data_IF_057277904834
#
_entry.id   IF_057277904834
#
_cell.length_a   1.000
_cell.length_b   1.000
_cell.length_c   1.000
_cell.angle_alpha   90.00
_cell.angle_beta   90.00
_cell.angle_gamma   90.00
#
_symmetry.space_group_name_H-M   'P 1'
#
loop_
_entity.id
_entity.type
_entity.pdbx_description
1 polymer ?
#
# COMPACT_ATOMS: atom_id res chain seq x y z
N UNK A 1 57.48 27.79 -39.28
CA UNK A 1 56.97 27.63 -38.26
C UNK A 1 55.60 26.85 -38.03
N UNK A 2 55.75 25.33 -37.71
CA UNK A 2 54.52 24.27 -38.31
C UNK A 2 53.21 25.08 -36.96
N UNK A 3 52.30 25.25 -37.79
CA UNK A 3 50.90 25.46 -37.08
C UNK A 3 50.99 24.23 -36.45
N UNK A 4 50.14 24.55 -35.20
CA UNK A 4 50.45 22.95 -34.51
C UNK A 4 48.84 22.52 -35.04
N UNK A 5 48.70 21.50 -35.23
CA UNK A 5 47.21 20.42 -36.03
C UNK A 5 46.53 21.06 -34.56
N UNK A 6 46.73 20.81 -33.18
CA UNK A 6 45.46 21.50 -32.51
C UNK A 6 45.07 22.61 -32.56
N UNK A 7 46.12 23.80 -33.33
CA UNK A 7 45.56 25.24 -33.15
C UNK A 7 44.85 25.03 -34.87
N UNK A 8 44.90 24.42 -35.20
CA UNK A 8 44.09 24.69 -36.80
C UNK A 8 43.03 24.14 -36.51
N UNK A 9 42.81 22.97 -35.52
CA UNK A 9 41.21 22.44 -34.83
C UNK A 9 40.40 23.12 -33.72
N UNK A 10 41.24 24.33 -33.34
CA UNK A 10 40.49 25.12 -32.22
C UNK A 10 39.97 26.13 -33.47
N UNK A 11 40.94 26.94 -34.27
CA UNK A 11 40.34 27.76 -35.19
C UNK A 11 39.15 27.39 -35.37
N UNK A 12 39.10 26.43 -36.54
CA UNK A 12 38.23 25.97 -37.33
C UNK A 12 36.84 25.62 -36.11
N UNK A 13 37.14 25.47 -34.76
CA UNK A 13 35.70 25.11 -33.70
C UNK A 13 35.13 26.50 -33.91
N UNK A 14 36.03 27.91 -33.73
CA UNK A 14 35.54 28.99 -33.61
C UNK A 14 35.02 29.40 -34.80
N UNK A 15 35.48 29.12 -36.06
CA UNK A 15 34.94 29.11 -37.11
C UNK A 15 33.38 28.71 -37.26
N UNK A 16 33.17 27.65 -36.55
CA UNK A 16 31.96 27.07 -36.35
C UNK A 16 31.24 27.06 -35.03
N UNK A 17 31.11 28.03 -34.33
CA UNK A 17 30.90 28.18 -32.89
C UNK A 17 29.40 27.84 -32.78
N UNK A 18 28.66 28.37 -33.62
CA UNK A 18 27.06 27.79 -33.22
C UNK A 18 26.61 26.52 -33.58
N UNK A 19 27.31 25.86 -34.72
CA UNK A 19 27.06 24.18 -34.35
C UNK A 19 28.14 23.49 -33.55
N UNK A 20 29.30 24.30 -33.09
CA UNK A 20 29.53 23.07 -31.88
C UNK A 20 29.22 23.89 -30.34
N UNK A 21 28.62 24.87 -30.32
CA UNK A 21 27.17 24.91 -29.26
C UNK A 21 25.79 24.29 -29.28
N UNK A 22 25.65 23.85 -30.71
CA UNK A 22 24.48 22.88 -30.49
C UNK A 22 25.12 22.03 -30.47
N UNK A 23 26.02 21.15 -30.62
CA UNK A 23 26.75 19.73 -30.52
C UNK A 23 26.95 19.87 -29.08
N UNK A 24 27.14 20.71 -28.59
CA UNK A 24 27.34 20.78 -26.57
C UNK A 24 26.38 20.60 -26.08
N UNK A 25 25.55 21.56 -26.26
CA UNK A 25 23.90 21.91 -25.46
C UNK A 25 23.28 19.91 -25.79
N UNK A 26 23.08 19.53 -27.00
CA UNK A 26 22.52 18.26 -27.56
C UNK A 26 23.07 17.47 -26.46
N UNK A 27 24.46 17.06 -26.74
CA UNK A 27 25.17 16.52 -26.02
C UNK A 27 25.07 16.45 -24.07
N UNK A 28 25.04 17.61 -23.34
CA UNK A 28 24.78 18.22 -22.42
C UNK A 28 23.46 17.80 -22.01
N UNK A 29 22.29 18.13 -22.81
CA UNK A 29 20.87 17.58 -22.64
C UNK A 29 20.43 16.14 -22.47
N UNK A 30 21.39 15.19 -23.29
CA UNK A 30 20.99 13.92 -23.46
C UNK A 30 21.94 13.25 -22.19
N UNK A 31 22.66 13.42 -21.86
CA UNK A 31 23.18 13.42 -20.71
C UNK A 31 22.48 13.69 -19.55
N UNK A 32 22.18 14.78 -18.79
CA UNK A 32 21.32 15.25 -18.31
C UNK A 32 20.01 14.25 -18.25
N UNK A 33 19.23 14.20 -19.26
CA UNK A 33 18.09 13.49 -19.31
C UNK A 33 18.83 12.03 -18.70
N UNK A 34 19.63 11.26 -18.99
CA UNK A 34 20.21 10.04 -19.34
C UNK A 34 19.78 9.85 -17.34
N UNK A 35 20.93 10.84 -17.08
CA UNK A 35 21.30 10.74 -15.67
C UNK A 35 19.99 10.88 -14.59
N UNK A 36 19.00 12.18 -15.16
CA UNK A 36 17.73 12.10 -14.40
C UNK A 36 16.81 11.20 -14.71
N UNK A 37 16.71 10.31 -15.71
CA UNK A 37 16.19 8.88 -15.67
C UNK A 37 16.49 8.01 -14.83
N UNK A 38 18.40 7.72 -14.56
CA UNK A 38 18.52 6.55 -14.17
C UNK A 38 18.52 7.24 -12.40
N UNK A 39 18.35 8.78 -12.01
CA UNK A 39 18.43 8.46 -10.77
C UNK A 39 17.00 8.61 -10.16
N UNK A 40 16.17 8.93 -11.20
CA UNK A 40 14.78 8.75 -11.02
C UNK A 40 14.21 7.16 -10.57
N UNK A 41 14.62 6.52 -11.57
CA UNK A 41 14.50 5.21 -11.29
C UNK A 41 15.25 4.21 -10.42
N UNK A 42 16.54 4.73 -9.50
CA UNK A 42 17.36 4.46 -8.27
C UNK A 42 16.31 4.82 -7.29
N UNK A 43 15.77 6.10 -7.27
CA UNK A 43 14.72 6.50 -6.08
C UNK A 43 13.85 6.00 -6.01
N UNK A 44 12.92 5.54 -7.47
CA UNK A 44 12.02 4.97 -6.90
C UNK A 44 12.14 3.62 -6.49
N UNK A 45 13.06 2.56 -6.81
CA UNK A 45 13.50 1.25 -6.08
C UNK A 45 13.97 1.34 -4.65
N UNK A 46 14.36 2.58 -4.39
CA UNK A 46 15.21 2.49 -3.11
C UNK A 46 13.65 2.66 -2.35
N UNK A 47 13.15 3.66 -2.63
CA UNK A 47 11.60 3.75 -2.37
C UNK A 47 10.66 2.84 -1.99
N UNK A 48 10.58 2.10 -3.00
CA UNK A 48 9.97 0.53 -2.88
C UNK A 48 11.05 -0.77 -1.88
N UNK A 49 12.12 -0.61 -1.70
CA UNK A 49 12.40 -2.06 -1.20
C UNK A 49 12.80 -1.06 0.24
N UNK A 50 12.39 -0.04 1.03
CA UNK A 50 12.44 1.33 1.83
C UNK A 50 10.96 1.10 2.84
N UNK A 51 9.95 0.56 1.25
CA UNK A 51 8.74 0.95 2.21
C UNK A 51 8.00 -0.82 2.19
N UNK A 52 8.33 -2.12 2.15
CA UNK A 52 8.19 -2.95 2.43
C UNK A 52 9.42 -3.57 2.05
N UNK A 53 9.69 -4.31 3.02
CA UNK A 53 11.11 -5.58 3.34
C UNK A 53 10.42 -6.70 3.62
N UNK A 54 11.24 -7.81 3.43
CA UNK A 54 10.83 -9.15 4.00
C UNK A 54 9.49 -10.14 3.55
N UNK A 55 8.82 -9.39 2.69
CA UNK A 55 7.96 -9.77 1.76
C UNK A 55 7.96 -10.52 0.25
N UNK A 56 8.01 -11.24 0.28
CA UNK A 56 8.81 -12.29 -1.03
C UNK A 56 7.75 -11.91 -2.07
N UNK A 57 6.38 -12.01 -1.87
CA UNK A 57 5.14 -12.15 -2.82
C UNK A 57 4.13 -11.06 -2.21
N UNK A 58 3.50 -10.33 -3.52
CA UNK A 58 2.18 -9.90 -3.29
C UNK A 58 1.34 -9.92 -4.32
N UNK A 59 0.62 -10.80 -3.53
CA UNK A 59 -0.86 -11.71 -4.54
C UNK A 59 -1.82 -10.66 -4.33
N UNK A 60 -2.36 -10.67 -5.54
CA UNK A 60 -3.64 -10.01 -6.12
C UNK A 60 -4.50 -10.32 -7.06
N UNK A 61 -5.60 -9.84 -7.04
CA UNK A 61 -6.51 -10.10 -8.24
C UNK A 61 -5.99 -9.59 -9.77
N UNK A 62 -6.25 -10.03 -10.93
CA UNK A 62 -5.36 -9.80 -12.25
C UNK A 62 -6.21 -7.42 -12.60
N UNK A 63 -4.70 -6.62 -11.99
CA UNK A 63 -5.68 -5.56 -12.21
C UNK A 63 -3.87 -4.75 -13.01
N UNK A 64 -2.77 -5.48 -13.39
CA UNK A 64 -1.64 -4.78 -13.66
C UNK A 64 -0.42 -5.04 -12.56
N UNK A 65 0.99 -5.66 -12.78
CA UNK A 65 1.67 -5.38 -11.70
C UNK A 65 1.89 -4.14 -10.96
N UNK A 66 1.60 -3.15 -11.60
CA UNK A 66 2.23 -1.87 -11.02
C UNK A 66 1.14 -1.22 -10.22
N UNK A 67 0.04 -1.34 -10.82
CA UNK A 67 -1.28 -1.01 -10.53
C UNK A 67 -1.76 -1.52 -8.43
N UNK A 68 -0.91 -3.22 -9.06
CA UNK A 68 -0.95 -4.38 -7.46
C UNK A 68 0.01 -3.58 -6.96
N UNK A 69 0.94 -3.19 -6.82
CA UNK A 69 1.70 -2.68 -5.94
C UNK A 69 1.59 -0.87 -5.83
N UNK A 70 0.88 0.06 -6.37
CA UNK A 70 0.48 1.18 -6.17
C UNK A 70 -0.59 1.25 -5.45
N UNK A 71 -1.43 0.40 -5.04
CA UNK A 71 -2.25 0.52 -4.64
C UNK A 71 -2.03 -0.19 -3.08
N UNK A 72 -0.93 -1.19 -2.95
CA UNK A 72 -1.33 -2.52 -2.10
C UNK A 72 0.37 -1.95 -1.07
N UNK A 73 1.08 -1.25 -1.58
CA UNK A 73 2.22 -0.87 -0.97
C UNK A 73 2.42 0.48 -0.96
N UNK A 74 1.93 1.60 -1.57
CA UNK A 74 1.89 2.69 -1.46
C UNK A 74 0.92 3.46 -1.53
N UNK A 75 -0.48 2.67 -0.86
CA UNK A 75 -1.50 3.26 -0.94
C UNK A 75 -2.16 4.70 -1.87
N UNK A 76 -1.69 4.26 -3.07
CA UNK A 76 -1.91 4.89 -4.17
C UNK A 76 -3.17 4.32 -5.11
N UNK A 77 -4.19 5.06 -5.29
CA UNK A 77 -5.27 4.27 -6.42
C UNK A 77 -6.25 3.65 -5.70
N UNK A 78 -6.94 2.65 -6.39
CA UNK A 78 -7.94 1.97 -5.75
C UNK A 78 -7.74 0.50 -6.48
N UNK A 79 -8.22 -0.37 -6.07
CA UNK A 79 -8.31 -1.78 -6.31
C UNK A 79 -9.30 -1.88 -7.55
N UNK A 80 -9.28 -2.54 -8.38
CA UNK A 80 -10.36 -2.70 -9.65
C UNK A 80 -10.81 -4.11 -9.51
N UNK A 81 -10.00 -5.13 -8.52
CA UNK A 81 -10.58 -6.71 -8.41
C UNK A 81 -9.87 -6.94 -7.09
N UNK A 82 -10.79 -7.72 -6.44
CA UNK A 82 -10.40 -8.42 -5.20
C UNK A 82 -10.57 -9.95 -5.35
N UNK A 83 -9.82 -10.62 -4.27
CA UNK A 83 -9.37 -12.52 -3.94
C UNK A 83 -10.41 -12.42 -3.17
N UNK A 84 -11.39 -13.72 -3.42
CA UNK A 84 -12.08 -14.35 -2.71
C UNK A 84 -11.28 -14.67 -1.21
N UNK A 85 -12.11 -14.77 -0.37
CA UNK A 85 -11.57 -15.60 1.23
C UNK A 85 -10.77 -16.89 1.24
N UNK A 86 -11.86 -17.87 0.48
CA UNK A 86 -11.43 -19.41 0.20
C UNK A 86 -10.41 -19.10 -0.32
N UNK A 87 -10.16 -18.28 -1.62
CA UNK A 87 -8.43 -18.40 -2.24
C UNK A 87 -7.34 -17.76 -1.54
N UNK A 88 -7.66 -17.00 -0.37
CA UNK A 88 -6.80 -16.69 0.33
C UNK A 88 -6.21 -17.58 1.43
N UNK A 89 -7.11 -18.24 1.74
CA UNK A 89 -6.87 -19.35 2.66
C UNK A 89 -6.20 -20.48 2.45
N UNK A 90 -6.30 -20.55 0.71
CA UNK A 90 -5.77 -21.53 -0.02
C UNK A 90 -4.18 -21.22 0.11
N UNK A 91 -3.79 -19.87 0.08
CA UNK A 91 -2.37 -19.08 -0.24
C UNK A 91 -2.01 -19.22 0.87
N UNK A 92 -2.62 -19.13 2.42
CA UNK A 92 -2.04 -18.80 3.84
C UNK A 92 -1.56 -21.07 4.20
N UNK A 93 -2.59 -21.71 3.48
CA UNK A 93 -2.42 -23.15 3.88
C UNK A 93 -1.46 -23.76 3.15
N UNK A 94 -0.49 -23.10 2.37
CA UNK A 94 0.55 -23.96 1.17
C UNK A 94 1.85 -24.21 2.23
N UNK A 95 1.93 -25.15 2.07
CA UNK A 95 3.42 -25.65 2.81
C UNK A 95 4.98 -24.72 2.56
N UNK A 96 4.66 -23.89 1.78
CA UNK A 96 5.91 -23.06 0.93
C UNK A 96 5.42 -21.57 1.86
N UNK A 97 4.62 -21.31 2.12
CA UNK A 97 4.31 -20.37 2.61
C UNK A 97 4.69 -20.46 4.58
N UNK A 98 5.27 -19.12 4.94
CA UNK A 98 5.01 -18.80 6.24
C UNK A 98 4.48 -18.04 6.70
N UNK A 99 3.47 -17.43 6.42
CA UNK A 99 2.84 -16.10 6.50
C UNK A 99 2.33 -15.97 5.60
N UNK A 100 1.10 -15.72 5.70
CA UNK A 100 0.33 -14.65 4.64
C UNK A 100 -0.21 -13.73 5.36
N UNK A 101 -0.48 -12.19 5.08
CA UNK A 101 -1.43 -11.75 5.77
C UNK A 101 -2.11 -10.69 4.54
N UNK A 102 -3.46 -11.01 4.69
CA UNK A 102 -4.41 -10.01 3.85
C UNK A 102 -4.70 -8.64 4.44
N UNK A 103 -5.16 -7.83 3.26
CA UNK A 103 -5.04 -6.54 3.27
C UNK A 103 -6.30 -6.39 2.34
N UNK A 104 -7.51 -5.04 3.20
CA UNK A 104 -8.52 -4.59 2.47
C UNK A 104 -8.32 -2.97 2.31
N UNK A 105 -8.54 -2.34 0.95
CA UNK A 105 -8.48 -1.12 1.07
C UNK A 105 -9.14 -0.84 0.19
N UNK A 106 -10.43 0.86 0.97
CA UNK A 106 -11.63 1.22 0.22
C UNK A 106 -11.83 2.47 0.88
N UNK A 107 -11.51 2.06 2.07
CA UNK A 107 -12.03 3.38 2.80
C UNK A 107 -11.27 4.48 2.77
N UNK A 108 -11.54 5.46 3.76
CA UNK A 108 -10.80 6.34 4.10
C UNK A 108 -11.64 6.87 5.55
N UNK A 109 -10.66 8.01 5.61
CA UNK A 109 -11.04 8.81 7.35
C UNK A 109 -10.13 10.57 6.81
N UNK A 110 -11.18 11.26 6.34
CA UNK A 110 -10.48 12.70 6.65
C UNK A 110 -9.13 12.93 5.41
N UNK A 111 -9.32 12.14 4.29
CA UNK A 111 -8.30 11.71 3.43
C UNK A 111 -7.10 10.76 3.63
N UNK A 112 -7.26 10.30 4.95
CA UNK A 112 -6.20 9.03 5.10
C UNK A 112 -6.59 8.01 4.74
N UNK A 113 -5.84 7.15 3.66
CA UNK A 113 -6.51 5.35 3.57
C UNK A 113 -6.69 4.59 5.36
N UNK A 114 -7.98 4.22 4.94
CA UNK A 114 -7.87 2.64 5.63
C UNK A 114 -7.52 1.50 5.23
N UNK A 115 -6.65 0.85 5.98
CA UNK A 115 -6.00 -0.84 5.95
C UNK A 115 -6.92 -1.57 6.91
N UNK A 116 -7.75 -2.59 6.20
CA UNK A 116 -8.06 -3.55 7.11
C UNK A 116 -7.51 -4.83 7.12
N UNK A 117 -7.03 -5.37 8.05
CA UNK A 117 -5.64 -6.46 8.22
C UNK A 117 -5.91 -6.92 9.20
N UNK A 118 -5.27 -7.51 9.36
CA UNK A 118 -5.29 -8.79 11.03
C UNK A 118 -4.48 -8.05 12.06
N UNK A 119 -3.92 -8.89 12.78
CA UNK A 119 -3.04 -8.70 13.82
C UNK A 119 -1.45 -8.86 13.44
N UNK A 120 -1.65 -9.51 12.65
CA UNK A 120 -0.01 -10.63 12.31
C UNK A 120 1.07 -9.50 11.05
N UNK A 121 -0.25 -8.23 10.32
CA UNK A 121 0.46 -7.76 9.74
C UNK A 121 1.50 -6.66 10.80
N UNK A 122 0.92 -6.43 12.17
CA UNK A 122 2.04 -5.43 13.00
C UNK A 122 3.45 -6.35 13.20
N UNK A 123 2.85 -7.33 13.33
CA UNK A 123 3.84 -8.76 13.50
C UNK A 123 4.93 -8.60 12.16
N UNK A 124 4.61 -8.79 11.65
CA UNK A 124 4.89 -9.53 9.68
C UNK A 124 5.25 -7.96 8.86
N UNK A 125 5.20 -7.65 8.97
CA UNK A 125 5.61 -6.33 7.93
C UNK A 125 6.60 -5.49 8.46
N UNK A 126 7.75 -5.31 7.50
CA UNK A 126 8.57 -4.49 7.83
C UNK A 126 9.49 -3.90 6.51
N UNK A 127 9.75 -2.68 6.89
CA UNK A 127 10.17 -1.59 6.23
C UNK A 127 11.36 -1.68 6.36
N UNK A 128 12.24 -0.68 5.33
CA UNK A 128 13.93 -0.30 5.55
C UNK A 128 14.49 -1.50 5.54
N UNK A 129 15.80 -1.59 5.96
CA UNK A 129 16.69 -2.82 6.43
C UNK A 129 15.82 -3.78 7.04
N UNK A 130 14.58 -3.98 6.97
CA UNK A 130 14.04 -5.04 7.85
C UNK A 130 13.28 -4.94 9.37
N UNK A 131 13.67 -3.49 9.59
CA UNK A 131 12.76 -3.12 10.70
C UNK A 131 11.33 -3.11 10.59
N UNK A 132 10.92 -3.56 12.05
CA UNK A 132 9.51 -3.94 12.64
C UNK A 132 8.82 -2.78 13.08
N UNK A 133 7.29 -2.99 12.89
CA UNK A 133 6.64 -2.17 13.16
C UNK A 133 6.51 -1.77 14.83
N UNK A 134 6.32 -0.67 14.97
CA UNK A 134 6.40 -0.24 16.98
C UNK A 134 5.65 0.80 16.98
N UNK A 135 4.44 0.44 18.28
CA UNK A 135 4.02 1.43 18.77
C UNK A 135 4.88 2.42 19.52
N UNK A 136 4.33 3.77 19.26
CA UNK A 136 5.02 4.96 19.82
C UNK A 136 3.78 5.07 21.46
N UNK A 137 2.51 4.86 21.78
CA UNK A 137 1.54 4.84 22.13
C UNK A 137 0.81 3.66 22.03
N UNK A 138 0.04 2.67 23.16
CA UNK A 138 -0.92 2.36 22.40
C UNK A 138 -0.70 0.96 22.18
N UNK A 139 -1.50 0.15 21.87
CA UNK A 139 -1.76 -1.24 21.29
C UNK A 139 -2.03 -1.74 19.95
N UNK A 140 -1.80 -2.95 19.78
CA UNK A 140 -2.74 -3.46 18.65
C UNK A 140 -4.23 -3.23 18.65
N UNK A 141 -4.83 -3.27 17.38
CA UNK A 141 -6.62 -3.64 17.68
C UNK A 141 -6.14 -4.99 18.45
N UNK A 142 -7.52 -5.11 19.20
CA UNK A 142 -8.26 -6.37 19.90
C UNK A 142 -9.38 -6.43 19.85
N UNK A 143 -10.33 -5.43 19.78
CA UNK A 143 -12.02 -5.25 19.71
C UNK A 143 -12.33 -4.91 18.47
N UNK A 144 -13.64 -5.25 17.77
CA UNK A 144 -14.19 -5.12 16.49
C UNK A 144 -13.59 -3.95 16.19
N UNK A 145 -14.15 -2.90 16.92
CA UNK A 145 -13.98 -1.00 16.59
C UNK A 145 -12.92 -0.14 16.80
N UNK A 146 -11.63 -0.90 17.08
CA UNK A 146 -10.53 -0.48 17.50
C UNK A 146 -9.80 -0.13 16.00
N UNK A 147 -9.29 1.24 16.16
CA UNK A 147 -8.07 1.70 15.04
C UNK A 147 -6.53 1.78 15.48
N UNK A 148 -5.77 1.51 15.19
CA UNK A 148 -4.47 1.39 14.65
C UNK A 148 -3.89 2.77 13.95
N UNK A 149 -3.15 4.11 14.36
CA UNK A 149 -3.22 5.20 13.48
C UNK A 149 -1.35 5.32 13.22
N UNK A 150 -1.11 5.73 11.93
CA UNK A 150 -0.26 6.27 11.82
C UNK A 150 0.33 7.21 12.19
N UNK A 151 2.09 7.22 12.25
CA UNK A 151 2.12 8.64 12.95
C UNK A 151 1.91 10.33 12.21
N UNK A 152 1.91 10.10 11.43
CA UNK A 152 1.47 11.56 10.38
C UNK A 152 -0.21 11.87 10.57
N UNK A 153 -1.10 10.45 10.55
CA UNK A 153 -2.39 10.64 10.76
C UNK A 153 -2.47 11.27 12.26
N UNK A 154 -1.70 10.68 13.16
CA UNK A 154 -1.97 10.85 14.65
C UNK A 154 -1.07 12.60 14.98
N UNK A 155 -0.45 12.81 13.99
CA UNK A 155 0.21 14.31 13.83
C UNK A 155 -0.86 15.50 13.08
N UNK A 156 -1.28 14.91 11.85
CA UNK A 156 -1.65 15.99 11.28
C UNK A 156 -3.69 16.26 11.37
N UNK A 157 -3.91 15.23 12.09
CA UNK A 157 -5.42 15.40 12.98
C UNK A 157 -5.28 15.82 14.42
N UNK A 158 -3.80 15.58 15.05
CA UNK A 158 -4.57 15.77 16.44
C UNK A 158 -5.15 14.70 17.18
N UNK A 159 -4.72 13.26 16.92
CA UNK A 159 -5.33 12.08 17.54
C UNK A 159 -4.57 11.78 18.41
N UNK A 160 -5.44 11.30 19.51
CA UNK A 160 -4.58 10.72 20.67
C UNK A 160 -5.43 9.63 20.73
N UNK A 161 -5.12 8.22 21.95
CA UNK A 161 -5.74 7.17 22.54
C UNK A 161 -7.32 7.53 23.33
N UNK A 162 -7.93 6.52 22.33
CA UNK A 162 -9.50 6.95 22.76
C UNK A 162 -9.84 7.60 21.90
N UNK A 163 -9.87 8.43 21.00
CA UNK A 163 -9.91 9.58 20.16
C UNK A 163 -11.04 8.76 18.90
N UNK A 164 -12.43 9.01 19.07
CA UNK A 164 -13.02 8.35 18.23
C UNK A 164 -13.02 8.90 16.14
N UNK A 165 -13.01 7.92 15.87
CA UNK A 165 -13.00 8.19 14.05
C UNK A 165 -14.02 7.54 13.53
N UNK A 166 -14.68 8.45 12.35
CA UNK A 166 -15.72 7.79 11.38
C UNK A 166 -15.48 6.94 10.37
N UNK A 167 -15.09 5.90 9.60
CA UNK A 167 -14.82 5.91 8.30
C UNK A 167 -15.83 5.98 7.03
N UNK A 168 -15.41 6.29 5.95
CA UNK A 168 -16.01 6.66 4.91
C UNK A 168 -15.81 5.75 3.56
N UNK A 169 -16.46 5.84 2.73
CA UNK A 169 -16.24 5.08 0.94
C UNK A 169 -15.61 5.81 0.76
N UNK A 170 -14.42 5.10 0.00
CA UNK A 170 -13.71 6.58 -0.77
C UNK A 170 -12.85 7.31 -0.49
N UNK A 171 -12.35 8.19 -0.92
CA UNK A 171 -11.12 9.02 -0.75
C UNK A 171 -12.05 10.44 -1.07
N UNK A 172 -14.09 10.36 -1.23
CA UNK A 172 -14.63 11.43 -1.46
C UNK A 172 -14.73 12.41 -0.13
N UNK A 173 -15.07 13.20 -0.81
CA UNK A 173 -15.26 14.71 1.08
C UNK A 173 -16.40 14.14 1.40
N UNK A 174 -16.10 14.13 2.96
CA UNK A 174 -17.09 13.88 3.91
C UNK A 174 -18.33 14.23 3.44
N UNK A 175 -19.57 13.22 3.61
CA UNK A 175 -21.19 13.68 3.87
C UNK A 175 -22.25 12.81 3.15
N UNK A 176 -22.13 11.88 2.34
CA UNK A 176 -22.88 11.04 1.63
C UNK A 176 -22.86 9.74 2.43
N UNK A 177 -21.82 8.91 2.54
CA UNK A 177 -21.59 7.58 2.82
C UNK A 177 -20.88 7.36 4.30
N UNK A 178 -21.33 8.23 5.56
CA UNK A 178 -20.33 8.01 6.65
C UNK A 178 -20.67 7.39 7.17
N UNK A 179 -19.57 6.12 7.92
CA UNK A 179 -20.51 5.22 8.77
C UNK A 179 -20.59 5.66 10.17
N UNK A 180 -21.57 6.84 10.37
CA UNK A 180 -21.62 7.93 11.41
C UNK A 180 -22.09 6.71 12.86
N UNK A 181 -22.48 6.05 12.68
CA UNK A 181 -23.28 4.79 13.39
C UNK A 181 -22.44 4.30 13.92
N UNK A 182 -20.92 4.02 13.74
CA UNK A 182 -20.19 2.92 14.05
C UNK A 182 -18.78 3.49 14.04
N UNK A 183 -18.47 4.47 15.30
CA UNK A 183 -17.48 5.16 15.86
C UNK A 183 -16.18 4.49 15.96
N UNK A 184 -14.88 4.24 15.25
CA UNK A 184 -14.09 3.63 15.66
C UNK A 184 -12.93 4.01 16.95
N UNK A 185 -12.68 3.67 17.24
CA UNK A 185 -11.75 4.45 18.93
C UNK A 185 -10.26 4.09 18.45
N UNK A 186 -9.29 5.03 18.32
CA UNK A 186 -8.00 5.01 18.74
C UNK A 186 -7.48 4.33 19.62
N UNK A 187 -6.41 2.83 19.50
CA UNK A 187 -6.24 2.39 20.74
C UNK A 187 -4.75 1.85 20.27
N UNK A 188 -4.43 2.36 19.65
CA UNK A 188 -2.87 2.35 19.24
C UNK A 188 -2.21 3.56 17.97
N UNK A 189 -1.13 4.28 18.25
CA UNK A 189 -0.25 5.05 17.41
C UNK A 189 0.97 4.71 17.09
N UNK A 190 1.26 3.96 16.00
CA UNK A 190 2.95 3.78 15.43
C UNK A 190 3.76 4.79 14.98
N UNK A 191 4.96 3.93 15.53
CA UNK A 191 6.36 5.13 15.01
C UNK A 191 6.44 5.46 14.10
N UNK A 192 6.79 6.31 13.54
CA UNK A 192 7.26 7.23 12.36
C UNK A 192 8.33 6.02 11.68
N UNK A 193 7.94 5.52 10.20
CA UNK A 193 8.13 4.38 9.36
C UNK A 193 9.22 5.13 8.24
N UNK A 194 8.53 6.42 7.96
CA UNK A 194 8.89 7.24 6.59
C UNK A 194 7.83 6.81 5.62
N UNK A 195 7.15 5.71 5.65
CA UNK A 195 6.80 5.13 4.77
C UNK A 195 4.99 5.35 4.96
N UNK A 196 4.29 4.80 3.68
CA UNK A 196 2.60 5.32 3.47
C UNK A 196 2.06 5.09 5.24
N UNK A 197 2.94 3.61 5.65
CA UNK A 197 2.26 3.45 6.85
C UNK A 197 1.93 4.40 7.85
N UNK A 198 2.75 5.46 8.06
CA UNK A 198 2.64 6.85 8.64
C UNK A 198 1.62 7.85 8.66
N UNK A 199 0.83 7.39 6.86
CA UNK A 199 -0.74 8.11 6.39
C UNK A 199 -1.53 6.89 6.51
N UNK A 200 -1.48 5.83 7.27
CA UNK A 200 -2.78 4.91 6.89
C UNK A 200 -3.42 5.12 8.67
N UNK A 201 -4.47 4.65 8.35
CA UNK A 201 -5.28 3.61 9.75
C UNK A 201 -5.68 2.94 9.47
N UNK A 202 -5.26 1.76 10.73
CA UNK A 202 -5.47 0.62 10.75
C UNK A 202 -6.60 -0.45 11.32
N UNK A 203 -7.78 -1.36 10.68
CA UNK A 203 -8.57 -1.47 11.23
C UNK A 203 -8.61 -3.10 11.14
N UNK A 204 -9.54 -4.47 12.38
CA UNK A 204 -9.51 -5.58 11.83
C UNK A 204 -10.34 -5.32 10.36
N UNK A 205 -10.44 -6.89 9.56
CA UNK A 205 -11.13 -7.09 8.21
C UNK A 205 -12.31 -6.85 9.25
N UNK A 206 -12.37 -7.95 10.12
CA UNK A 206 -14.39 -8.28 10.54
C UNK A 206 -15.07 -6.66 11.07
N UNK A 207 -13.87 -5.62 11.18
CA UNK A 207 -14.68 -4.18 11.28
C UNK A 207 -14.90 -4.05 9.89
N UNK A 208 -13.85 -4.08 8.80
CA UNK A 208 -14.54 -3.49 7.47
C UNK A 208 -15.72 -4.16 7.06
N UNK A 209 -15.86 -5.45 7.44
CA UNK A 209 -17.50 -6.60 6.96
C UNK A 209 -18.21 -5.28 8.00
N UNK A 210 -18.02 -5.80 8.98
CA UNK A 210 -18.99 -4.89 9.87
C UNK A 210 -19.71 -3.67 9.67
N UNK A 211 -19.09 -2.68 9.16
CA UNK A 211 -19.55 -1.31 8.69
C UNK A 211 -19.91 -1.36 7.63
N UNK A 212 -19.78 -2.82 6.48
CA UNK A 212 -20.41 -2.97 5.64
C UNK A 212 -21.83 -3.92 5.75
N UNK A 213 -22.58 -4.50 7.08
CA UNK A 213 -23.63 -4.54 7.05
C UNK A 213 -24.90 -3.89 7.07
N UNK A 214 -25.36 -4.08 6.08
CA UNK A 214 -26.94 -3.25 5.69
C UNK A 214 -26.46 -2.12 4.39
N UNK A 215 -25.32 -2.50 4.31
CA UNK A 215 -24.66 -1.64 2.16
C UNK A 215 -24.52 -2.28 1.26
N UNK A 216 -25.06 -3.62 1.71
CA UNK A 216 -24.97 -4.57 0.18
C UNK A 216 -25.40 -3.94 -0.91
N UNK A 217 -25.84 -3.27 -1.37
CA UNK A 217 -26.68 -2.39 -2.54
C UNK A 217 -25.95 -1.34 -2.60
N UNK A 218 -24.54 -0.76 -2.08
CA UNK A 218 -24.36 0.30 -2.58
C UNK A 218 -24.65 1.63 -1.79
N UNK A 219 -26.07 0.96 -1.00
CA UNK A 219 -26.79 2.59 -0.42
C UNK A 219 -27.16 1.92 1.06
N UNK A 220 -27.44 2.73 1.96
CA UNK A 220 -27.79 3.12 3.16
C UNK A 220 -29.36 2.07 3.46
N UNK A 221 -28.97 0.91 3.70
CA UNK A 221 -30.37 0.54 3.94
C UNK A 221 -31.51 0.65 5.19
N UNK A 222 -32.58 1.44 5.10
CA UNK A 222 -33.49 1.67 6.46
C UNK A 222 -33.27 0.89 7.57
N UNK A 223 -33.06 -0.09 7.22
CA UNK A 223 -32.79 -1.46 8.83
C UNK A 223 -31.29 -1.46 9.27
N UNK A 224 -30.61 -0.73 8.58
CA UNK A 224 -28.87 -0.61 8.99
C UNK A 224 -29.10 0.18 10.28
N UNK A 225 -30.00 1.42 10.11
CA UNK A 225 -30.12 2.43 11.01
C UNK A 225 -30.88 1.31 12.65
N UNK A 226 -31.27 0.23 12.61
CA UNK A 226 -32.02 -0.40 13.26
C UNK A 226 -30.97 -1.53 14.16
N UNK A 227 -29.71 -1.77 13.50
CA UNK A 227 -28.60 -2.59 13.67
C UNK A 227 -27.95 -2.17 14.58
N UNK A 228 -28.02 -2.81 16.13
CA UNK A 228 -27.11 -2.52 17.23
C UNK A 228 -25.86 -2.85 17.03
N UNK A 229 -25.08 -2.20 17.79
CA UNK A 229 -23.57 -2.53 18.03
C UNK A 229 -23.23 -4.73 18.45
N UNK A 230 -24.40 -4.64 19.25
CA UNK A 230 -24.64 -5.73 19.64
C UNK A 230 -24.97 -6.70 18.75
N UNK A 231 -25.99 -6.63 18.13
CA UNK A 231 -26.09 -7.41 16.78
C UNK A 231 -25.57 -7.48 16.12
N UNK A 232 -23.98 -6.49 15.61
CA UNK A 232 -23.10 -6.89 14.54
C UNK A 232 -22.23 -7.78 14.84
N UNK A 233 -22.11 -7.62 15.97
CA UNK A 233 -21.35 -8.85 16.88
C UNK A 233 -21.68 -9.82 16.78
N UNK A 234 -22.86 -10.15 16.62
CA UNK A 234 -23.17 -11.69 16.64
C UNK A 234 -23.66 -12.03 14.84
N UNK A 235 -23.02 -11.60 14.19
CA UNK A 235 -23.19 -11.72 12.14
C UNK A 235 -21.77 -12.43 12.72
N UNK A 236 -21.81 -13.32 11.38
CA UNK A 236 -20.58 -13.82 10.69
C UNK A 236 -19.85 -12.59 9.67
N UNK A 237 -18.98 -12.49 10.40
CA UNK A 237 -17.80 -11.20 9.88
C UNK A 237 -16.69 -11.53 9.13
N UNK A 238 -16.62 -13.07 9.04
CA UNK A 238 -16.09 -13.50 7.82
C UNK A 238 -15.62 -12.33 6.54
N UNK A 239 -14.76 -11.71 6.29
CA UNK A 239 -14.34 -10.87 5.03
C UNK A 239 -14.72 -12.32 3.73
N UNK A 240 -15.28 -11.79 2.40
CA UNK A 240 -15.92 -12.32 1.52
C UNK A 240 -14.75 -12.26 0.51
N UNK A 241 -14.18 -10.84 0.76
CA UNK A 241 -12.73 -10.82 -0.79
C UNK A 241 -11.74 -9.77 0.36
N UNK A 242 -10.61 -10.27 0.02
CA UNK A 242 -9.53 -8.96 0.27
C UNK A 242 -8.78 -8.30 -1.35
N UNK A 243 -8.63 -7.27 -0.87
CA UNK A 243 -7.61 -6.83 -1.99
C UNK A 243 -6.50 -7.11 -2.45
N UNK A 244 -5.43 -7.46 -1.29
CA UNK A 244 -3.79 -8.34 -1.40
C UNK A 244 -3.81 -9.17 -0.49
N UNK A 245 -3.00 -9.83 -0.78
CA UNK A 245 -1.81 -10.67 0.34
C UNK A 245 -0.65 -10.31 0.27
N UNK A 246 0.14 -9.80 1.31
CA UNK A 246 1.63 -9.97 1.59
C UNK A 246 2.13 -11.50 2.33
N UNK A 247 2.82 -12.00 1.32
CA UNK A 247 3.34 -13.43 1.34
C UNK A 247 4.94 -13.73 1.80
N UNK A 248 4.82 -14.12 2.86
CA UNK A 248 6.15 -14.58 3.19
C UNK A 248 6.74 -15.94 2.67
N UNK A 249 7.50 -16.58 2.46
CA UNK A 249 7.98 -17.72 2.02
C UNK A 249 9.27 -18.31 2.71
N UNK A 250 9.08 -19.86 3.28
CA UNK A 250 9.97 -20.30 3.96
C UNK A 250 11.26 -20.20 3.68
N UNK A 251 11.53 -19.83 2.14
CA UNK A 251 12.72 -20.42 1.38
C UNK A 251 12.45 -19.34 0.11
N UNK A 252 13.35 -17.79 0.34
CA UNK A 252 13.49 -17.64 -1.38
C UNK A 252 13.84 -18.18 -2.52
N UNK A 253 14.11 -19.19 -2.44
CA UNK A 253 14.42 -19.85 -3.75
C UNK A 253 13.41 -20.80 -4.01
N UNK A 254 12.10 -20.87 -3.64
CA UNK A 254 10.81 -21.22 -4.30
C UNK A 254 9.98 -20.36 -4.64
N UNK A 255 10.62 -19.02 -4.13
CA UNK A 255 9.57 -17.17 -5.10
C UNK A 255 8.93 -18.06 -6.68
N UNK A 256 10.27 -17.79 -7.31
CA UNK A 256 9.76 -18.49 -8.84
C UNK A 256 8.66 -19.48 -9.29
N UNK A 257 9.09 -20.29 -8.24
CA UNK A 257 7.84 -21.87 -8.33
C UNK A 257 6.53 -21.58 -7.74
N UNK A 258 6.58 -20.30 -6.52
CA UNK A 258 5.33 -20.59 -6.15
C UNK A 258 4.51 -19.62 -6.34
N UNK A 259 5.36 -18.41 -7.54
CA UNK A 259 4.72 -17.22 -8.31
C UNK A 259 3.86 -18.33 -9.25
N UNK A 260 4.32 -19.05 -9.77
CA UNK A 260 4.15 -19.83 -11.15
C UNK A 260 2.95 -20.66 -10.89
N UNK A 261 2.79 -21.67 -9.69
CA UNK A 261 1.80 -22.31 -9.24
C UNK A 261 0.94 -21.22 -8.83
N UNK A 262 0.78 -20.34 -8.39
CA UNK A 262 -0.15 -19.35 -8.03
C UNK A 262 -0.67 -18.63 -9.27
N UNK A 263 -0.18 -18.52 -9.94
CA UNK A 263 -0.77 -18.14 -11.36
C UNK A 263 -1.48 -19.08 -11.93
N UNK A 264 -1.01 -20.37 -11.86
CA UNK A 264 -1.61 -21.59 -12.73
C UNK A 264 -2.44 -22.21 -12.33
N UNK A 265 -2.41 -22.45 -11.36
CA UNK A 265 -3.18 -23.99 -10.06
C UNK A 265 -4.12 -23.61 -8.80
N UNK A 266 -4.56 -21.95 -9.02
CA UNK A 266 -5.82 -21.62 -8.21
C UNK A 266 -7.11 -21.33 -8.64
N UNK A 267 -8.06 -21.36 -8.50
CA UNK A 267 -9.35 -21.44 -8.98
C UNK A 267 -10.01 -20.27 -9.43
N UNK A 268 -9.08 -19.32 -8.83
CA UNK A 268 -9.06 -17.76 -9.41
C UNK A 268 -8.00 -17.47 -10.20
N UNK A 269 -7.71 -16.53 -10.91
CA UNK A 269 -6.62 -16.08 -11.50
C UNK A 269 -5.96 -14.61 -10.67
N UNK A 270 -4.66 -14.85 -10.27
CA UNK A 270 -4.19 -14.05 -9.91
C UNK A 270 -3.09 -13.63 -10.07
N UNK A 271 -2.58 -12.48 -9.67
CA UNK A 271 -1.52 -11.62 -10.01
C UNK A 271 -0.05 -11.58 -8.92
#
# INVERSE_FOLDING_TARGET
MGVSILSLAWRSLLNRKVSALLTVIAIALSVALFLGVEKARNAAKEGFDNTISGTELIVGAPSGQINLLLYSVFRLGNATAEISWPTYQQIAARDDVEWAVPISLGDSHRGFRVLGTTQAYFDRYQYGQRQSLAFAEGVQFEDLFDAVIGSDVAKQLGYEIGTPLILTHGLGAAGLNDHDNRPFRVVGVLRPTGTPVDQTIHVSLEAITAIHVGWETGARNRMADSITEEMIRSFDLTPRTVTAVFVGLKSRGTILRTRRDLNTNMSEPLL
#
